data_IF_246784100969
#
_entry.id   IF_246784100969
#
_cell.length_a   1.000
_cell.length_b   1.000
_cell.length_c   1.000
_cell.angle_alpha   90.00
_cell.angle_beta   90.00
_cell.angle_gamma   90.00
#
_symmetry.space_group_name_H-M   'P 1'
#
loop_
_entity.id
_entity.type
_entity.pdbx_description
1 polymer ?
#
# COMPACT_ATOMS: atom_id res chain seq x y z
N UNK A 1 19.53 -4.69 -5.86
CA UNK A 1 20.02 -3.74 -6.88
C UNK A 1 20.06 -3.95 -8.04
N UNK A 2 19.59 -5.92 -8.22
CA UNK A 2 19.50 -6.22 -9.89
C UNK A 2 18.14 -6.21 -10.74
N UNK A 3 16.91 -6.44 -9.69
CA UNK A 3 15.78 -6.46 -10.11
C UNK A 3 15.14 -4.74 -10.77
N UNK A 4 15.35 -3.81 -10.09
CA UNK A 4 15.44 -2.19 -10.95
C UNK A 4 16.26 -2.03 -11.93
N UNK A 5 17.26 -2.41 -12.52
CA UNK A 5 17.79 -2.62 -13.39
C UNK A 5 17.10 -3.30 -14.57
N UNK A 6 16.77 -4.64 -14.78
CA UNK A 6 15.82 -5.13 -15.56
C UNK A 6 14.22 -4.60 -15.65
N UNK A 7 13.86 -3.93 -14.87
CA UNK A 7 12.30 -3.22 -14.70
C UNK A 7 11.90 -1.93 -16.03
N UNK A 8 13.77 -1.55 -15.33
CA UNK A 8 14.53 -0.02 -16.13
C UNK A 8 14.25 -0.40 -17.58
N UNK A 9 14.73 -1.65 -17.98
CA UNK A 9 14.96 -1.76 -19.11
C UNK A 9 13.99 -2.40 -19.84
N UNK A 10 13.21 -3.04 -19.52
CA UNK A 10 11.61 -3.62 -19.43
C UNK A 10 10.69 -2.06 -20.25
N UNK A 11 10.81 -1.28 -19.20
CA UNK A 11 10.27 0.07 -19.54
C UNK A 11 10.45 0.89 -20.39
N UNK A 12 12.07 0.88 -20.90
CA UNK A 12 12.48 1.78 -22.25
C UNK A 12 12.30 0.70 -23.29
N UNK A 13 11.93 -0.29 -23.16
CA UNK A 13 11.91 -1.23 -24.26
C UNK A 13 9.94 -1.08 -24.78
N UNK A 14 9.36 -1.16 -23.50
CA UNK A 14 7.86 -0.65 -24.08
C UNK A 14 7.98 0.32 -24.08
N UNK A 15 8.54 1.58 -24.22
CA UNK A 15 8.52 3.21 -24.55
C UNK A 15 9.26 2.70 -25.86
N UNK A 16 9.94 1.95 -26.56
CA UNK A 16 10.33 2.15 -27.81
C UNK A 16 9.47 1.22 -28.20
N UNK A 17 8.94 0.24 -27.64
CA UNK A 17 8.31 -0.61 -28.93
C UNK A 17 6.80 0.87 -29.11
N UNK A 18 6.33 1.14 -28.00
CA UNK A 18 4.76 2.02 -28.55
C UNK A 18 5.14 2.97 -29.75
N UNK A 19 6.71 3.84 -29.53
CA UNK A 19 7.18 4.71 -30.42
C UNK A 19 7.18 4.07 -31.66
N UNK A 20 7.79 2.43 -31.57
CA UNK A 20 8.25 1.88 -32.64
C UNK A 20 6.64 1.74 -33.51
N UNK A 21 5.53 1.26 -33.14
CA UNK A 21 4.09 1.01 -33.27
C UNK A 21 3.88 2.22 -33.23
N UNK A 22 3.86 3.56 -33.16
CA UNK A 22 3.63 4.49 -33.62
C UNK A 22 3.95 4.87 -35.26
N UNK A 23 5.43 5.00 -35.04
CA UNK A 23 6.03 4.94 -35.94
C UNK A 23 5.58 4.42 -37.47
N UNK A 24 5.71 3.02 -37.21
CA UNK A 24 4.98 2.19 -38.01
C UNK A 24 3.87 2.83 -38.59
N UNK A 25 2.83 2.85 -37.82
CA UNK A 25 1.30 3.26 -38.29
C UNK A 25 1.22 4.73 -38.48
N UNK A 26 1.93 5.87 -38.75
CA UNK A 26 2.90 6.90 -39.23
C UNK A 26 3.07 6.79 -40.92
N UNK A 27 3.84 5.86 -40.45
CA UNK A 27 4.39 5.16 -41.84
C UNK A 27 2.91 4.41 -42.98
N UNK A 28 2.57 3.43 -42.32
CA UNK A 28 1.50 3.03 -42.75
C UNK A 28 0.45 4.00 -43.28
N UNK A 29 -0.02 5.16 -42.46
CA UNK A 29 -0.51 6.25 -42.68
C UNK A 29 -0.24 6.74 -44.41
N UNK A 30 1.07 7.32 -44.37
CA UNK A 30 1.64 7.87 -45.79
C UNK A 30 1.81 6.94 -46.59
N UNK A 31 1.59 5.69 -46.63
CA UNK A 31 1.72 4.51 -47.94
C UNK A 31 0.59 4.47 -48.27
N UNK A 32 -0.54 4.41 -47.29
CA UNK A 32 -2.07 4.26 -48.01
C UNK A 32 -2.64 5.11 -49.52
N UNK A 33 -2.37 6.13 -49.36
CA UNK A 33 -2.66 7.29 -50.39
C UNK A 33 -1.92 6.68 -51.57
N UNK A 34 -0.84 6.50 -51.61
CA UNK A 34 0.34 5.79 -53.12
C UNK A 34 -0.53 4.04 -53.57
N UNK A 35 -0.86 3.87 -52.65
CA UNK A 35 -1.24 2.38 -52.97
C UNK A 35 -2.95 2.36 -53.31
N UNK A 36 -3.65 3.30 -53.20
CA UNK A 36 -4.44 3.93 -53.69
C UNK A 36 -4.59 4.34 -55.11
N UNK A 37 -3.32 5.25 -55.77
CA UNK A 37 -3.23 5.86 -56.62
C UNK A 37 -2.89 4.96 -57.56
N UNK A 38 -2.49 3.72 -57.40
CA UNK A 38 -2.03 2.56 -58.32
C UNK A 38 -3.00 1.27 -58.44
N UNK A 39 -4.14 1.46 -58.35
CA UNK A 39 -4.43 0.29 -58.48
C UNK A 39 -6.06 0.61 -59.18
N UNK A 40 -6.77 0.06 -60.51
CA UNK A 40 -8.03 -0.31 -60.65
C UNK A 40 -9.67 0.53 -60.74
N UNK A 41 -9.90 0.23 -61.64
CA UNK A 41 -11.59 0.53 -62.04
C UNK A 41 -12.22 0.41 -60.58
N UNK A 42 -12.22 1.19 -60.07
CA UNK A 42 -12.75 1.02 -58.16
C UNK A 42 -14.43 1.67 -58.79
N UNK A 43 -15.42 0.49 -58.83
CA UNK A 43 -16.87 1.75 -59.38
C UNK A 43 -17.22 3.37 -58.22
N UNK A 44 -17.90 3.85 -58.74
CA UNK A 44 -17.83 5.46 -57.86
C UNK A 44 -18.47 4.79 -56.80
N UNK A 45 -19.07 3.78 -56.27
CA UNK A 45 -19.56 3.25 -54.94
C UNK A 45 -18.30 2.70 -54.38
N UNK A 46 -17.70 1.99 -54.61
CA UNK A 46 -16.64 1.45 -54.00
C UNK A 46 -15.33 3.25 -53.77
N UNK A 47 -15.24 3.85 -54.50
CA UNK A 47 -14.33 4.83 -54.34
C UNK A 47 -14.90 5.57 -53.01
N UNK A 48 -16.64 6.03 -52.71
CA UNK A 48 -17.12 6.58 -51.69
C UNK A 48 -16.69 5.83 -50.47
N UNK A 49 -16.74 4.89 -50.87
CA UNK A 49 -16.63 3.97 -49.32
C UNK A 49 -14.77 4.17 -48.83
N UNK A 50 -14.62 3.75 -49.77
CA UNK A 50 -12.87 4.34 -49.73
C UNK A 50 -12.37 5.38 -49.05
N UNK A 51 -12.93 6.46 -50.02
CA UNK A 51 -12.48 8.18 -48.98
C UNK A 51 -13.65 8.50 -47.71
N UNK A 52 -14.71 7.63 -47.36
CA UNK A 52 -15.02 6.94 -46.04
C UNK A 52 -14.53 6.73 -44.67
N UNK A 53 -13.67 5.56 -45.26
CA UNK A 53 -12.82 4.72 -44.66
C UNK A 53 -11.82 5.37 -44.62
N UNK A 54 -11.07 6.26 -45.56
CA UNK A 54 -9.95 7.16 -45.37
C UNK A 54 -9.70 8.40 -43.92
N UNK A 55 -11.17 9.12 -44.37
CA UNK A 55 -12.16 9.70 -43.45
C UNK A 55 -11.87 9.24 -41.41
N UNK A 56 -12.24 8.18 -41.63
CA UNK A 56 -12.09 7.32 -40.54
C UNK A 56 -11.30 6.48 -39.78
N UNK A 57 -10.12 6.76 -40.60
CA UNK A 57 -8.62 5.82 -40.41
C UNK A 57 -8.22 6.77 -39.00
N UNK A 58 -8.12 7.75 -38.93
CA UNK A 58 -7.63 8.03 -37.46
C UNK A 58 -8.44 8.20 -36.08
N UNK A 59 -10.01 7.65 -36.49
CA UNK A 59 -10.76 7.38 -35.42
C UNK A 59 -10.27 5.85 -35.18
N UNK A 60 -10.04 4.52 -36.52
CA UNK A 60 -10.15 3.47 -36.12
C UNK A 60 -8.70 3.09 -35.72
N UNK A 61 -7.85 3.89 -35.46
CA UNK A 61 -6.16 3.60 -35.67
C UNK A 61 -6.43 4.33 -34.01
N UNK A 62 -6.56 5.03 -33.44
CA UNK A 62 -6.94 5.77 -31.92
C UNK A 62 -7.76 4.65 -30.89
N UNK A 63 -8.98 4.68 -31.76
CA UNK A 63 -10.54 3.64 -30.99
C UNK A 63 -9.54 2.27 -29.88
N UNK A 64 -8.57 1.38 -30.66
CA UNK A 64 -8.10 0.13 -29.58
C UNK A 64 -7.61 0.22 -29.07
N UNK A 65 -6.64 1.79 -29.06
CA UNK A 65 -5.67 2.20 -27.90
C UNK A 65 -6.19 2.67 -26.72
N UNK A 66 -7.15 3.25 -27.01
CA UNK A 66 -7.96 4.24 -26.48
C UNK A 66 -9.20 3.21 -25.11
N UNK A 67 -9.32 2.38 -26.21
CA UNK A 67 -9.65 1.21 -25.12
C UNK A 67 -8.92 0.35 -23.99
N UNK A 68 -8.07 -0.13 -24.47
CA UNK A 68 -6.67 -0.70 -24.21
C UNK A 68 -6.53 0.42 -22.92
N UNK A 69 -6.06 1.13 -22.82
CA UNK A 69 -5.50 2.39 -21.99
C UNK A 69 -6.93 2.63 -20.72
N UNK A 70 -8.03 2.56 -20.99
CA UNK A 70 -9.07 3.07 -20.11
C UNK A 70 -8.79 1.55 -19.04
N UNK A 71 -9.12 0.46 -19.89
CA UNK A 71 -9.33 -1.17 -19.94
C UNK A 71 -8.14 -1.21 -18.28
N UNK A 72 -6.39 -0.87 -18.82
CA UNK A 72 -5.50 -1.01 -17.57
C UNK A 72 -5.53 0.10 -16.59
N UNK A 73 -6.02 1.23 -16.67
CA UNK A 73 -6.21 2.09 -16.02
C UNK A 73 -7.40 1.47 -15.20
N UNK A 74 -8.68 1.23 -15.41
CA UNK A 74 -9.58 0.54 -14.35
C UNK A 74 -9.06 -0.19 -13.71
N UNK A 75 -8.55 -1.43 -14.10
CA UNK A 75 -7.61 -2.03 -13.14
C UNK A 75 -6.59 -1.68 -12.30
N UNK A 76 -5.76 -0.53 -12.43
CA UNK A 76 -5.38 0.12 -11.50
C UNK A 76 -5.96 0.43 -10.81
N UNK A 77 -6.75 1.45 -10.71
CA UNK A 77 -7.99 1.85 -10.14
C UNK A 77 -8.53 1.06 -8.91
N UNK A 78 -8.58 -0.11 -9.47
CA UNK A 78 -9.51 -1.41 -8.06
C UNK A 78 -8.76 -1.15 -7.64
N UNK A 79 -7.05 -1.64 -7.88
CA UNK A 79 -5.63 -2.63 -7.32
C UNK A 79 -5.25 -1.40 -6.57
N UNK A 80 -4.97 -0.48 -6.93
CA UNK A 80 -4.45 0.90 -6.51
C UNK A 80 -4.60 1.54 -4.79
N UNK A 81 -4.07 1.91 -4.25
CA UNK A 81 -4.35 2.69 -2.61
C UNK A 81 -3.73 3.85 -2.70
N UNK A 82 -2.95 4.80 -4.15
CA UNK A 82 -3.31 5.84 -3.93
C UNK A 82 -3.06 6.00 -5.12
N UNK A 83 -3.78 7.65 -5.09
CA UNK A 83 -3.99 9.07 -6.28
C UNK A 83 -5.66 8.18 -6.94
N UNK A 84 -6.18 7.65 -6.42
CA UNK A 84 -7.40 7.18 -7.04
C UNK A 84 -8.08 8.22 -7.87
N UNK A 85 -8.74 9.59 -7.63
CA UNK A 85 -9.11 10.69 -8.17
C UNK A 85 -8.39 10.66 -9.88
N UNK A 86 -6.78 11.16 -9.62
CA UNK A 86 -6.39 11.09 -11.32
C UNK A 86 -6.86 9.98 -11.77
N UNK A 87 -6.34 8.85 -11.66
CA UNK A 87 -6.91 7.43 -12.59
C UNK A 87 -8.18 7.60 -12.95
N UNK A 88 -9.46 7.92 -12.28
CA UNK A 88 -10.22 7.82 -12.46
C UNK A 88 -10.87 9.48 -13.67
N UNK A 89 -10.28 10.39 -13.36
CA UNK A 89 -10.30 11.49 -14.83
C UNK A 89 -10.13 10.99 -15.42
N UNK A 90 -9.34 10.15 -16.08
CA UNK A 90 -8.14 9.93 -16.91
C UNK A 90 -8.90 8.48 -17.79
N UNK A 91 -10.04 7.74 -17.17
CA UNK A 91 -10.61 6.44 -17.15
C UNK A 91 -11.98 7.24 -17.86
N UNK A 92 -12.51 8.37 -17.22
CA UNK A 92 -13.65 9.48 -18.14
C UNK A 92 -13.37 10.14 -19.02
N UNK A 93 -12.37 10.69 -18.70
CA UNK A 93 -11.65 11.42 -20.46
C UNK A 93 -11.47 10.63 -21.30
N UNK A 94 -10.90 9.37 -21.36
CA UNK A 94 -10.86 8.03 -22.15
C UNK A 94 -12.23 7.52 -22.67
N UNK A 95 -12.88 7.36 -22.10
CA UNK A 95 -14.72 7.14 -22.15
C UNK A 95 -14.93 7.96 -22.80
N UNK A 96 -15.41 9.05 -22.81
CA UNK A 96 -16.22 10.45 -23.06
C UNK A 96 -15.58 10.73 -24.95
N UNK A 97 -13.91 10.62 -24.82
CA UNK A 97 -13.22 11.01 -26.13
C UNK A 97 -13.86 9.37 -27.35
N UNK A 98 -14.18 8.14 -26.45
CA UNK A 98 -14.25 6.85 -27.47
C UNK A 98 -15.26 7.09 -27.77
N UNK A 99 -16.53 8.01 -26.82
CA UNK A 99 -17.39 8.18 -27.20
C UNK A 99 -17.77 8.78 -28.86
N UNK A 100 -17.02 9.98 -28.48
CA UNK A 100 -17.12 11.40 -29.47
C UNK A 100 -16.50 10.33 -31.01
N UNK A 101 -15.43 9.56 -31.27
CA UNK A 101 -14.85 8.95 -32.05
C UNK A 101 -15.82 8.41 -32.41
N UNK A 102 -16.36 7.43 -31.76
CA UNK A 102 -17.46 6.49 -32.57
C UNK A 102 -18.07 7.21 -33.00
N UNK A 103 -19.38 8.31 -32.39
CA UNK A 103 -20.35 8.88 -32.39
C UNK A 103 -20.00 9.94 -33.95
N UNK A 104 -18.86 10.42 -34.12
CA UNK A 104 -18.37 11.02 -35.32
C UNK A 104 -17.97 10.31 -36.34
N UNK A 105 -17.45 9.03 -36.50
CA UNK A 105 -17.55 7.93 -37.74
C UNK A 105 -18.25 8.22 -38.85
N UNK A 106 -17.66 8.45 -39.93
CA UNK A 106 -18.28 8.81 -41.70
C UNK A 106 -19.27 7.01 -42.24
N UNK A 107 -18.34 6.20 -41.58
CA UNK A 107 -18.66 5.01 -41.46
C UNK A 107 -19.94 4.57 -40.56
N UNK A 108 -19.83 4.58 -39.81
CA UNK A 108 -21.39 4.69 -38.73
C UNK A 108 -22.43 5.49 -39.35
N UNK A 109 -21.89 6.43 -39.45
CA UNK A 109 -23.04 8.24 -39.71
C UNK A 109 -23.91 7.00 -41.60
N UNK A 110 -22.66 6.64 -42.03
CA UNK A 110 -23.62 5.98 -43.64
C UNK A 110 -24.50 4.17 -42.98
N UNK A 111 -23.75 3.88 -42.32
CA UNK A 111 -24.84 2.68 -42.03
C UNK A 111 -25.97 3.08 -40.68
N UNK A 112 -26.28 4.36 -40.38
CA UNK A 112 -27.10 4.07 -39.49
C UNK A 112 -27.99 5.08 -40.31
N UNK A 113 -27.83 4.88 -41.80
CA UNK A 113 -28.95 6.38 -43.05
C UNK A 113 -29.12 7.70 -42.60
N UNK A 114 -27.65 8.16 -41.71
CA UNK A 114 -27.08 9.69 -41.51
C UNK A 114 -28.15 10.14 -40.66
N UNK A 115 -29.06 9.86 -39.37
CA UNK A 115 -29.51 10.18 -38.67
C UNK A 115 -28.93 11.67 -38.07
N UNK A 116 -30.26 12.43 -37.87
CA UNK A 116 -29.65 13.71 -37.26
C UNK A 116 -29.64 13.34 -35.47
N UNK A 117 -30.27 12.82 -35.07
CA UNK A 117 -29.94 12.17 -33.80
C UNK A 117 -28.36 11.72 -33.60
N UNK A 118 -27.77 10.91 -34.66
CA UNK A 118 -26.03 10.27 -34.64
C UNK A 118 -25.03 11.75 -34.43
N UNK A 119 -25.64 12.58 -35.37
CA UNK A 119 -24.78 14.16 -35.95
C UNK A 119 -25.12 14.64 -34.14
N UNK A 120 -26.07 15.02 -33.31
CA UNK A 120 -26.19 15.52 -32.27
C UNK A 120 -25.15 14.77 -31.07
N UNK A 121 -25.62 14.11 -30.91
CA UNK A 121 -24.82 13.09 -30.47
C UNK A 121 -23.49 13.11 -30.36
N UNK A 122 -22.64 12.60 -31.68
CA UNK A 122 -21.69 13.45 -32.15
C UNK A 122 -20.92 14.67 -31.09
N UNK A 123 -21.91 15.60 -31.27
CA UNK A 123 -21.76 17.08 -31.47
C UNK A 123 -21.96 17.18 -29.49
N UNK A 124 -22.97 16.98 -29.00
CA UNK A 124 -23.09 16.62 -27.17
C UNK A 124 -21.62 16.15 -26.68
N UNK A 125 -20.95 14.78 -27.05
CA UNK A 125 -19.23 14.80 -27.06
C UNK A 125 -18.15 15.54 -26.91
N UNK A 126 -18.46 15.96 -28.73
CA UNK A 126 -17.43 16.94 -29.19
C UNK A 126 -17.50 18.10 -28.21
N UNK A 127 -18.55 18.56 -27.40
CA UNK A 127 -18.38 19.73 -26.63
C UNK A 127 -17.84 18.82 -25.01
N UNK A 128 -18.25 17.91 -24.55
CA UNK A 128 -17.99 17.38 -23.50
C UNK A 128 -16.32 17.00 -22.95
N UNK A 129 -15.83 16.63 -24.26
CA UNK A 129 -14.08 16.22 -24.37
C UNK A 129 -13.19 17.44 -23.73
N UNK A 130 -13.58 18.54 -23.74
CA UNK A 130 -12.80 19.61 -23.40
C UNK A 130 -13.18 19.28 -21.36
N UNK A 131 -14.13 19.26 -21.44
CA UNK A 131 -14.57 19.27 -20.14
C UNK A 131 -14.03 18.13 -19.07
N UNK A 132 -13.73 16.41 -20.05
CA UNK A 132 -13.33 15.40 -19.76
C UNK A 132 -11.77 15.65 -19.44
N UNK A 133 -11.34 16.36 -20.10
CA UNK A 133 -9.69 16.25 -20.13
C UNK A 133 -9.18 17.56 -19.45
N UNK A 134 -9.86 18.38 -18.97
CA UNK A 134 -9.52 19.34 -17.73
C UNK A 134 -9.93 18.73 -16.47
N UNK A 135 -10.72 17.83 -16.37
CA UNK A 135 -10.75 16.86 -15.00
C UNK A 135 -9.25 16.09 -15.02
N UNK A 136 -8.72 15.62 -15.96
CA UNK A 136 -7.46 14.99 -15.92
C UNK A 136 -6.48 15.87 -15.39
N UNK A 137 -6.33 17.74 -16.05
CA UNK A 137 -5.94 18.42 -15.77
C UNK A 137 -5.90 18.18 -14.07
N UNK A 138 -7.19 18.58 -13.72
CA UNK A 138 -7.07 18.83 -12.44
C UNK A 138 -7.01 17.82 -11.33
N UNK A 139 -6.47 16.58 -11.91
CA UNK A 139 -6.09 15.90 -10.89
C UNK A 139 -4.58 15.66 -10.79
N UNK A 140 -3.81 16.13 -11.75
CA UNK A 140 -2.65 16.67 -12.17
C UNK A 140 -2.10 18.08 -11.58
N UNK A 141 -3.17 19.10 -10.88
CA UNK A 141 -3.01 20.33 -10.29
C UNK A 141 -2.11 20.05 -9.25
N UNK A 142 -1.76 21.04 -8.84
CA UNK A 142 -1.75 21.13 -7.11
C UNK A 142 -3.42 21.50 -6.62
N UNK A 143 -3.14 21.70 -5.43
CA UNK A 143 -4.22 21.93 -4.61
C UNK A 143 -4.77 23.23 -4.85
N UNK A 144 -3.78 23.98 -4.66
CA UNK A 144 -3.74 25.87 -4.82
C UNK A 144 -4.49 26.36 -5.90
N UNK A 145 -4.48 25.39 -7.26
CA UNK A 145 -4.49 25.74 -8.43
C UNK A 145 -5.91 24.95 -9.19
N UNK A 146 -6.73 23.54 -8.07
CA UNK A 146 -7.51 23.30 -8.26
C UNK A 146 -9.23 24.35 -8.36
N UNK A 147 -8.90 25.03 -7.44
CA UNK A 147 -10.30 26.00 -7.62
C UNK A 147 -10.80 26.46 -8.95
N UNK A 148 -9.52 26.84 -9.50
CA UNK A 148 -9.87 27.64 -10.54
C UNK A 148 -10.12 27.07 -11.78
N UNK A 149 -9.46 25.54 -11.94
CA UNK A 149 -9.65 25.00 -12.78
C UNK A 149 -11.23 23.73 -12.57
N UNK A 150 -11.90 23.58 -11.28
CA UNK A 150 -13.02 23.62 -11.07
C UNK A 150 -14.11 24.31 -12.28
N UNK A 151 -13.91 25.42 -12.11
CA UNK A 151 -14.17 26.35 -12.67
C UNK A 151 -14.54 26.36 -14.08
N UNK A 152 -13.40 25.90 -14.43
CA UNK A 152 -13.14 25.86 -16.11
C UNK A 152 -14.04 24.58 -16.31
N UNK A 153 -13.62 23.53 -15.64
CA UNK A 153 -14.47 21.84 -15.84
C UNK A 153 -15.97 22.53 -15.86
N UNK A 154 -16.24 23.46 -14.76
CA UNK A 154 -18.04 23.79 -15.02
C UNK A 154 -18.36 24.61 -16.02
N UNK A 155 -17.33 25.23 -16.43
CA UNK A 155 -18.04 26.24 -17.66
C UNK A 155 -17.92 25.15 -18.96
N UNK A 156 -17.41 24.77 -19.02
CA UNK A 156 -17.81 23.51 -20.73
C UNK A 156 -18.61 21.97 -19.93
N UNK A 157 -19.13 21.89 -19.50
CA UNK A 157 -20.04 21.13 -18.60
C UNK A 157 -21.37 21.94 -18.71
N UNK A 158 -21.63 22.96 -18.87
CA UNK A 158 -22.57 24.19 -18.52
C UNK A 158 -22.63 24.81 -20.41
N UNK A 159 -22.01 24.44 -20.90
CA UNK A 159 -21.61 24.93 -22.13
C UNK A 159 -22.30 23.72 -22.77
N UNK A 160 -21.69 22.12 -22.86
CA UNK A 160 -22.43 21.34 -23.30
C UNK A 160 -23.61 21.13 -23.42
N UNK A 161 -24.00 21.38 -22.44
CA UNK A 161 -25.71 20.95 -21.77
C UNK A 161 -27.13 22.11 -22.67
N UNK A 162 -25.61 23.48 -22.79
CA UNK A 162 -26.92 24.75 -23.49
C UNK A 162 -26.89 24.49 -24.67
N UNK A 163 -25.62 24.31 -25.11
CA UNK A 163 -25.51 24.03 -26.64
C UNK A 163 -26.31 22.61 -27.05
N UNK A 164 -26.52 21.76 -26.40
CA UNK A 164 -26.90 20.53 -26.96
C UNK A 164 -28.62 20.73 -26.78
N UNK A 165 -29.25 21.45 -25.72
CA UNK A 165 -30.30 21.74 -25.62
C UNK A 165 -30.81 22.66 -26.48
N UNK A 166 -30.33 24.16 -27.06
CA UNK A 166 -30.13 25.31 -27.99
C UNK A 166 -30.49 23.85 -29.47
N UNK A 167 -29.60 23.18 -29.88
CA UNK A 167 -29.74 21.95 -30.96
C UNK A 167 -31.36 21.20 -31.00
N UNK A 168 -31.59 20.51 -29.85
CA UNK A 168 -32.60 20.10 -29.59
C UNK A 168 -33.96 21.17 -29.63
N UNK A 169 -33.80 22.30 -29.39
CA UNK A 169 -35.28 23.73 -29.58
C UNK A 169 -34.95 24.03 -30.51
N UNK A 170 -33.91 23.65 -31.51
CA UNK A 170 -33.68 24.81 -32.79
C UNK A 170 -33.41 26.04 -32.30
N UNK A 171 -33.12 26.77 -31.43
CA UNK A 171 -33.35 28.12 -31.20
C UNK A 171 -32.07 29.04 -32.06
N UNK A 172 -30.90 28.18 -31.94
CA UNK A 172 -29.55 28.86 -32.82
C UNK A 172 -29.07 27.26 -33.96
N UNK A 173 -28.55 28.53 -34.95
CA UNK A 173 -27.57 27.70 -35.73
C UNK A 173 -26.74 27.04 -35.61
N UNK A 174 -25.92 25.78 -36.41
CA UNK A 174 -25.41 25.09 -35.86
C UNK A 174 -23.82 26.04 -36.03
N UNK A 175 -23.61 26.77 -37.13
CA UNK A 175 -22.52 27.51 -37.45
C UNK A 175 -22.00 28.83 -36.13
N UNK A 176 -22.91 29.20 -35.31
CA UNK A 176 -22.80 29.89 -34.29
C UNK A 176 -22.92 29.59 -33.31
N UNK A 177 -23.29 27.59 -32.92
CA UNK A 177 -22.45 27.08 -31.50
C UNK A 177 -21.13 26.75 -31.88
N UNK A 178 -20.75 26.61 -32.93
CA UNK A 178 -19.06 26.35 -33.32
C UNK A 178 -18.19 27.34 -32.95
N UNK A 179 -18.52 28.08 -33.65
CA UNK A 179 -17.91 29.72 -33.34
C UNK A 179 -18.14 29.86 -31.53
N UNK A 180 -19.20 29.75 -31.45
CA UNK A 180 -19.10 29.82 -29.29
C UNK A 180 -17.77 28.96 -28.71
N UNK A 181 -18.35 27.59 -29.13
CA UNK A 181 -17.06 26.81 -28.64
C UNK A 181 -15.84 27.09 -28.86
N UNK A 182 -15.61 26.92 -30.05
CA UNK A 182 -14.12 27.58 -30.07
C UNK A 182 -13.70 28.86 -29.50
N UNK A 183 -14.11 30.00 -29.54
CA UNK A 183 -13.80 30.92 -28.67
C UNK A 183 -13.70 30.96 -26.98
N UNK A 184 -14.92 30.01 -26.67
CA UNK A 184 -14.47 29.45 -25.36
C UNK A 184 -13.01 28.71 -25.20
N UNK A 185 -13.02 27.57 -25.80
CA UNK A 185 -12.02 26.92 -25.99
C UNK A 185 -10.88 27.33 -25.85
N UNK A 186 -10.29 28.67 -26.95
CA UNK A 186 -9.10 29.75 -27.09
C UNK A 186 -9.38 30.27 -25.47
N UNK A 187 -10.20 30.67 -25.14
CA UNK A 187 -10.22 31.84 -23.80
C UNK A 187 -9.66 30.62 -22.44
N UNK A 188 -10.40 29.79 -22.15
CA UNK A 188 -10.21 28.66 -20.61
C UNK A 188 -8.78 28.02 -21.28
N UNK A 189 -8.69 27.21 -22.70
CA UNK A 189 -7.64 26.63 -22.98
C UNK A 189 -5.94 27.17 -22.54
N UNK A 190 -6.08 28.94 -22.55
CA UNK A 190 -5.27 29.62 -22.40
C UNK A 190 -5.11 29.90 -21.04
N UNK A 191 -6.03 29.65 -20.38
CA UNK A 191 -5.84 29.90 -18.81
C UNK A 191 -5.24 28.80 -18.12
N UNK A 192 -6.00 27.34 -19.10
CA UNK A 192 -5.14 26.28 -18.44
C UNK A 192 -4.14 26.12 -18.35
N UNK A 193 -3.59 26.06 -19.69
CA UNK A 193 -1.85 26.55 -19.54
C UNK A 193 -0.95 27.47 -18.59
N UNK A 194 -1.90 28.62 -18.61
CA UNK A 194 -1.28 29.42 -17.59
C UNK A 194 -1.23 28.77 -15.43
N UNK A 195 -2.02 27.56 -16.07
CA UNK A 195 -2.34 27.21 -14.35
C UNK A 195 -1.31 25.92 -14.69
N UNK A 196 -1.11 25.25 -15.82
CA UNK A 196 -0.08 24.21 -15.82
C UNK A 196 1.19 24.58 -15.42
N UNK A 197 1.65 25.62 -16.13
CA UNK A 197 2.64 26.14 -16.27
C UNK A 197 3.05 26.67 -15.03
N UNK A 198 2.13 27.45 -14.11
CA UNK A 198 2.47 27.51 -12.23
C UNK A 198 3.08 26.34 -11.63
N UNK A 199 2.04 25.38 -12.27
CA UNK A 199 2.33 24.08 -11.47
C UNK A 199 3.31 23.38 -11.59
N UNK A 200 4.03 23.63 -13.11
CA UNK A 200 5.28 22.55 -13.16
C UNK A 200 6.45 23.78 -12.71
N UNK A 201 6.28 24.86 -12.61
CA UNK A 201 7.46 26.46 -12.27
C UNK A 201 7.35 25.59 -10.72
N UNK A 202 6.55 24.98 -9.77
CA UNK A 202 6.55 24.60 -8.29
C UNK A 202 7.27 23.31 -8.54
N UNK A 203 7.49 22.99 -9.59
CA UNK A 203 8.21 21.21 -9.41
C UNK A 203 7.08 20.04 -9.55
N UNK A 204 5.76 20.37 -10.01
CA UNK A 204 4.73 19.14 -9.64
C UNK A 204 5.21 18.72 -11.26
N UNK A 205 5.70 17.54 -11.23
CA UNK A 205 5.78 16.17 -11.96
C UNK A 205 4.54 16.19 -13.05
N UNK A 206 3.56 15.87 -12.42
CA UNK A 206 2.37 15.71 -13.27
C UNK A 206 1.84 16.72 -14.19
N UNK A 207 1.81 17.47 -13.86
CA UNK A 207 1.43 19.20 -14.45
C UNK A 207 2.52 19.11 -15.57
N UNK A 208 4.00 18.80 -15.31
CA UNK A 208 4.96 18.72 -16.54
C UNK A 208 4.89 18.03 -17.57
N UNK A 209 4.09 16.72 -17.03
CA UNK A 209 3.80 15.54 -18.28
C UNK A 209 2.62 15.95 -18.88
N UNK A 210 1.79 17.13 -18.53
CA UNK A 210 0.38 17.26 -19.23
C UNK A 210 0.36 18.29 -20.16
N UNK A 211 1.70 18.91 -20.01
CA UNK A 211 2.45 19.85 -21.05
C UNK A 211 2.23 19.14 -22.70
N UNK A 212 3.05 17.86 -22.55
CA UNK A 212 2.95 17.50 -23.85
C UNK A 212 1.70 16.98 -24.50
N UNK A 213 0.36 16.47 -24.18
CA UNK A 213 -0.85 16.31 -24.10
C UNK A 213 -1.79 17.22 -24.36
N UNK A 214 -1.65 18.19 -23.69
CA UNK A 214 -1.89 19.90 -23.87
C UNK A 214 -1.66 19.97 -25.54
N UNK A 215 -0.54 20.48 -25.99
CA UNK A 215 -0.25 21.33 -26.86
C UNK A 215 -0.23 20.17 -27.75
N UNK A 216 -0.24 18.99 -27.66
CA UNK A 216 -0.95 18.38 -28.75
C UNK A 216 -2.00 18.01 -29.05
N UNK A 217 -3.24 18.01 -28.42
CA UNK A 217 -4.66 18.17 -27.86
C UNK A 217 -5.38 19.51 -28.90
N UNK A 218 -4.37 20.74 -28.08
CA UNK A 218 -5.00 21.83 -29.16
C UNK A 218 -4.53 22.19 -30.22
N UNK A 219 -3.07 21.82 -30.55
CA UNK A 219 -2.52 22.07 -32.00
C UNK A 219 -3.41 21.23 -33.26
N UNK A 220 -3.69 20.08 -32.61
CA UNK A 220 -4.18 18.87 -33.71
C UNK A 220 -5.97 19.25 -33.90
N UNK A 221 -6.36 19.56 -32.42
CA UNK A 221 -7.94 20.02 -32.48
C UNK A 221 -7.93 21.26 -33.08
N UNK A 222 -6.89 22.64 -33.01
CA UNK A 222 -6.80 23.83 -33.87
C UNK A 222 -6.86 23.13 -35.74
N UNK A 223 -5.76 22.67 -35.76
CA UNK A 223 -5.86 21.91 -37.52
C UNK A 223 -6.89 21.61 -38.21
N UNK A 224 -7.61 20.80 -37.39
CA UNK A 224 -9.21 20.51 -37.30
C UNK A 224 -10.20 21.18 -37.21
N UNK A 225 -9.98 22.08 -36.63
CA UNK A 225 -10.82 22.89 -36.85
C UNK A 225 -11.08 24.40 -37.93
N UNK A 226 -9.59 24.77 -38.43
CA UNK A 226 -9.27 25.49 -39.40
C UNK A 226 -9.62 24.89 -40.64
N UNK A 227 -9.24 23.38 -40.87
CA UNK A 227 -9.30 22.69 -41.75
C UNK A 227 -10.78 22.26 -42.45
N UNK A 228 -11.98 22.04 -41.78
CA UNK A 228 -13.20 21.94 -41.66
C UNK A 228 -13.46 23.91 -42.48
N UNK A 229 -13.18 24.38 -42.17
CA UNK A 229 -13.23 26.04 -43.17
C UNK A 229 -13.11 26.16 -44.25
N UNK A 230 -11.52 26.01 -44.01
CA UNK A 230 -11.05 26.24 -45.15
C UNK A 230 -10.46 25.30 -46.16
N UNK A 231 -10.84 24.06 -45.90
CA UNK A 231 -11.07 23.11 -46.62
C UNK A 231 -9.26 22.42 -47.36
N UNK A 232 -8.50 23.04 -46.47
CA UNK A 232 -6.51 22.13 -46.62
C UNK A 232 -6.68 21.43 -46.80
N UNK A 233 -7.44 20.22 -46.64
CA UNK A 233 -7.13 18.50 -47.01
C UNK A 233 -8.57 18.73 -48.37
N UNK A 234 -7.91 17.69 -48.93
CA UNK A 234 -9.17 16.83 -50.05
C UNK A 234 -9.70 16.13 -49.24
N UNK A 235 -9.84 15.20 -48.61
CA UNK A 235 -10.71 14.45 -47.88
C UNK A 235 -11.08 15.58 -46.47
N UNK A 236 -12.39 15.72 -46.04
CA UNK A 236 -12.52 15.73 -44.80
C UNK A 236 -12.25 15.10 -43.47
N UNK A 237 -10.67 14.52 -43.15
CA UNK A 237 -10.22 14.43 -42.32
C UNK A 237 -10.00 15.02 -40.89
N UNK A 238 -10.41 14.27 -39.54
CA UNK A 238 -10.12 14.84 -38.71
C UNK A 238 -8.87 13.66 -38.18
N UNK A 239 -7.89 14.76 -37.27
CA UNK A 239 -6.56 14.36 -36.62
C UNK A 239 -6.44 14.15 -35.08
N UNK A 240 -7.19 14.98 -34.69
CA UNK A 240 -7.32 15.39 -33.42
C UNK A 240 -7.40 13.77 -32.63
N UNK A 241 -7.94 12.95 -32.80
CA UNK A 241 -7.86 11.71 -32.37
C UNK A 241 -6.70 10.84 -32.08
N UNK A 242 -5.81 11.59 -32.92
CA UNK A 242 -4.34 11.00 -32.59
C UNK A 242 -3.91 11.58 -31.57
N UNK A 243 -4.42 12.22 -31.00
CA UNK A 243 -3.62 13.36 -29.23
C UNK A 243 -4.00 12.61 -28.96
N UNK A 244 -4.70 11.36 -28.40
CA UNK A 244 -4.55 9.82 -27.80
C UNK A 244 -3.05 9.47 -26.82
N UNK A 245 -2.01 9.24 -28.51
CA UNK A 245 -1.05 9.06 -28.24
C UNK A 245 0.25 9.81 -27.41
N UNK A 246 -0.45 11.19 -27.38
CA UNK A 246 0.34 11.81 -26.21
C UNK A 246 0.09 11.98 -24.57
N UNK A 247 -1.19 11.27 -24.77
CA UNK A 247 -1.88 10.90 -23.43
C UNK A 247 -1.11 9.75 -22.99
N UNK A 248 -0.76 8.54 -23.90
CA UNK A 248 0.13 7.54 -23.44
C UNK A 248 1.36 7.75 -22.49
N UNK A 249 2.22 8.85 -23.07
CA UNK A 249 3.42 9.07 -22.32
C UNK A 249 3.06 9.45 -20.91
N UNK A 250 2.23 10.59 -20.71
CA UNK A 250 1.38 11.38 -19.60
C UNK A 250 0.72 9.59 -18.44
N UNK A 251 0.48 9.07 -19.06
CA UNK A 251 -0.30 7.90 -18.29
C UNK A 251 1.14 6.85 -18.04
N UNK A 252 2.23 6.44 -18.88
CA UNK A 252 3.24 5.94 -18.58
C UNK A 252 4.28 6.51 -17.55
N UNK A 253 4.06 7.72 -17.48
CA UNK A 253 4.84 8.55 -16.17
C UNK A 253 4.04 8.26 -15.06
N UNK A 254 2.72 8.58 -15.41
CA UNK A 254 1.87 8.06 -13.41
C UNK A 254 1.53 6.62 -13.16
N UNK A 255 1.78 5.90 -14.03
CA UNK A 255 2.05 3.92 -13.58
C UNK A 255 3.29 3.96 -13.22
N UNK A 256 4.35 4.60 -14.14
CA UNK A 256 5.96 4.45 -13.52
C UNK A 256 5.80 4.99 -12.04
N UNK A 257 5.62 6.32 -11.94
CA UNK A 257 5.48 6.96 -10.69
C UNK A 257 4.42 5.94 -9.33
N UNK A 258 3.30 5.42 -9.96
CA UNK A 258 2.68 4.90 -8.76
C UNK A 258 3.65 3.56 -8.36
N UNK A 259 3.91 2.75 -9.61
CA UNK A 259 4.83 1.62 -9.44
C UNK A 259 6.05 1.87 -8.00
N UNK A 260 6.72 2.88 -8.50
CA UNK A 260 7.97 3.41 -7.87
C UNK A 260 7.34 3.62 -6.51
N UNK A 261 6.35 3.99 -6.26
CA UNK A 261 5.99 4.66 -4.89
C UNK A 261 5.50 3.42 -3.96
N UNK A 262 4.98 2.21 -4.89
CA UNK A 262 4.36 1.31 -3.86
C UNK A 262 5.64 0.46 -3.57
N UNK A 263 6.53 0.29 -4.48
CA UNK A 263 7.42 -0.31 -4.09
C UNK A 263 8.68 0.26 -2.96
N UNK A 264 8.83 1.40 -2.77
CA UNK A 264 9.22 2.44 -1.80
C UNK A 264 8.36 2.14 -0.64
N UNK A 265 7.10 2.58 -0.58
CA UNK A 265 6.37 2.11 0.98
C UNK A 265 6.49 0.56 0.92
N UNK A 266 6.57 -0.26 0.37
CA UNK A 266 6.30 -1.30 0.71
C UNK A 266 7.56 -2.15 1.52
N UNK A 267 8.59 -1.53 1.08
CA UNK A 267 10.61 -1.65 1.18
C UNK A 267 10.38 -0.96 2.81
N UNK A 268 9.90 0.35 2.81
CA UNK A 268 9.62 0.96 4.43
C UNK A 268 8.82 0.01 5.36
N UNK A 269 7.57 -0.51 5.22
CA UNK A 269 6.83 -1.12 6.01
C UNK A 269 8.04 -2.28 6.60
N UNK A 270 8.50 -2.51 5.46
CA UNK A 270 9.33 -4.22 5.83
C UNK A 270 10.32 -3.47 6.68
N UNK A 271 10.98 -2.75 6.37
CA UNK A 271 12.12 -2.22 7.08
C UNK A 271 11.65 -1.55 9.06
N UNK A 272 10.19 -0.72 8.44
CA UNK A 272 9.67 -0.42 9.90
C UNK A 272 9.36 -1.72 11.08
N UNK A 273 8.87 -2.75 10.60
CA UNK A 273 8.52 -4.15 10.92
C UNK A 273 9.32 -4.65 11.56
N UNK A 274 11.01 -4.83 10.65
CA UNK A 274 12.01 -5.44 11.36
C UNK A 274 12.25 -4.56 12.79
N UNK A 275 12.55 -3.07 12.34
CA UNK A 275 13.11 -2.16 13.40
C UNK A 275 12.30 -2.62 14.74
N UNK A 276 11.02 -2.92 14.67
CA UNK A 276 9.91 -3.01 15.42
C UNK A 276 10.02 -4.48 16.26
N UNK A 277 10.26 -5.01 15.48
CA UNK A 277 10.75 -6.10 15.91
C UNK A 277 12.13 -6.72 17.03
N UNK A 278 13.04 -6.03 16.49
CA UNK A 278 14.35 -5.26 17.52
C UNK A 278 14.13 -5.01 18.32
N UNK A 279 13.65 -3.76 18.89
CA UNK A 279 13.38 -2.98 19.80
C UNK A 279 12.48 -4.05 20.43
N UNK A 280 11.65 -4.70 20.12
CA UNK A 280 10.90 -5.29 21.45
C UNK A 280 11.64 -6.39 21.60
N UNK A 281 12.46 -6.58 20.70
CA UNK A 281 12.49 -8.63 21.04
C UNK A 281 14.22 -7.72 22.22
N UNK A 282 14.87 -6.51 22.14
CA UNK A 282 15.52 -5.88 23.31
C UNK A 282 14.63 -5.42 24.48
N UNK A 283 13.51 -4.83 24.32
CA UNK A 283 12.70 -4.41 25.21
C UNK A 283 11.97 -5.52 26.23
N UNK A 284 12.17 -7.08 25.89
CA UNK A 284 11.65 -8.26 26.45
C UNK A 284 12.18 -8.64 27.20
N UNK A 285 14.00 -8.47 26.97
CA UNK A 285 15.11 -9.05 27.46
C UNK A 285 15.80 -8.03 28.85
N UNK A 286 16.03 -8.55 29.45
CA UNK A 286 17.63 -8.38 31.05
C UNK A 286 18.33 -7.96 30.39
N UNK A 287 18.99 -6.57 30.23
CA UNK A 287 20.41 -5.95 29.50
C UNK A 287 21.24 -6.98 30.67
N UNK A 288 21.37 -7.07 31.60
CA UNK A 288 22.54 -7.71 32.22
C UNK A 288 22.60 -9.42 32.00
N UNK A 289 21.35 -10.45 31.82
CA UNK A 289 21.65 -11.28 32.29
C UNK A 289 21.04 -12.12 30.40
N UNK A 290 19.87 -11.41 29.74
CA UNK A 290 19.85 -11.71 28.63
C UNK A 290 18.54 -12.90 28.99
N UNK A 291 18.18 -12.71 30.26
CA UNK A 291 17.10 -13.36 30.36
C UNK A 291 15.71 -12.63 29.89
N UNK A 292 14.73 -13.35 29.87
CA UNK A 292 13.38 -12.50 29.63
C UNK A 292 13.26 -11.39 30.95
N UNK A 293 12.31 -10.34 30.60
CA UNK A 293 12.18 -9.37 31.68
C UNK A 293 11.08 -9.71 32.66
N UNK A 294 11.03 -8.88 33.42
CA UNK A 294 9.40 -9.01 34.63
C UNK A 294 8.16 -7.98 33.67
N UNK A 295 8.38 -8.12 32.37
CA UNK A 295 7.09 -6.91 31.82
C UNK A 295 7.37 -8.46 30.68
N UNK A 296 8.20 -9.06 30.06
CA UNK A 296 7.83 -10.60 29.63
C UNK A 296 7.19 -11.31 30.12
N UNK A 297 7.53 -11.36 31.59
CA UNK A 297 7.02 -12.23 32.54
C UNK A 297 5.02 -12.16 32.69
N UNK A 298 5.06 -11.06 32.88
CA UNK A 298 3.89 -10.19 33.29
C UNK A 298 2.79 -10.60 32.31
N UNK A 299 3.71 -10.53 30.91
CA UNK A 299 2.56 -10.33 29.41
C UNK A 299 2.44 -12.18 29.32
N UNK A 300 3.49 -12.54 29.34
CA UNK A 300 3.03 -14.73 29.06
C UNK A 300 2.79 -15.13 30.23
N UNK A 301 2.50 -14.64 31.67
CA UNK A 301 2.12 -16.07 32.10
C UNK A 301 0.38 -15.79 32.09
N UNK A 302 -0.08 -14.66 31.80
CA UNK A 302 -1.77 -15.00 31.42
C UNK A 302 -2.18 -16.18 30.41
N UNK A 303 -1.57 -15.82 29.66
CA UNK A 303 -1.01 -16.78 27.84
C UNK A 303 -1.20 -17.91 28.35
N UNK A 304 0.11 -18.66 29.12
CA UNK A 304 0.83 -19.60 29.77
C UNK A 304 -0.30 -20.60 30.05
N UNK A 305 -0.55 -19.96 31.18
CA UNK A 305 -1.74 -20.96 31.76
C UNK A 305 -3.10 -20.88 31.55
N UNK A 306 -3.34 -19.62 30.18
CA UNK A 306 -4.91 -20.37 29.40
C UNK A 306 -4.21 -21.60 28.56
N UNK A 307 -3.09 -21.45 28.14
CA UNK A 307 -3.10 -22.88 27.03
C UNK A 307 -2.21 -24.15 27.83
N UNK A 308 -2.25 -23.97 29.09
CA UNK A 308 -2.48 -25.14 30.20
C UNK A 308 -3.61 -25.86 30.28
N UNK A 309 -4.78 -24.92 30.89
CA UNK A 309 -5.92 -25.33 30.80
C UNK A 309 -6.52 -25.80 29.71
N UNK A 310 -6.60 -24.89 28.61
CA UNK A 310 -7.15 -25.06 27.30
C UNK A 310 -6.69 -27.00 26.96
N UNK A 311 -5.46 -26.96 27.07
CA UNK A 311 -4.84 -28.17 26.79
C UNK A 311 -5.11 -29.46 28.32
N UNK A 312 -5.35 -29.74 29.19
CA UNK A 312 -5.50 -30.14 30.40
C UNK A 312 -4.07 -30.67 31.18
N UNK A 313 -3.33 -29.59 30.96
CA UNK A 313 -1.93 -29.74 31.33
C UNK A 313 -1.68 -29.30 32.60
N UNK A 314 -0.74 -29.87 33.45
CA UNK A 314 -0.20 -28.64 35.05
C UNK A 314 1.16 -27.77 33.81
N UNK A 315 0.45 -26.88 35.12
CA UNK A 315 1.58 -25.65 34.71
C UNK A 315 2.40 -25.37 36.29
N UNK A 316 3.77 -25.57 36.56
CA UNK A 316 4.00 -24.67 37.66
C UNK A 316 5.25 -24.28 37.50
N UNK A 317 4.89 -23.26 38.58
CA UNK A 317 6.03 -22.03 38.48
C UNK A 317 7.04 -22.08 39.74
N UNK A 318 8.64 -21.44 39.38
CA UNK A 318 9.63 -21.41 40.35
C UNK A 318 10.09 -20.29 40.36
N UNK A 319 10.32 -20.12 41.94
CA UNK A 319 10.51 -18.78 42.04
C UNK A 319 11.88 -18.66 42.89
N UNK A 320 13.01 -18.18 42.09
CA UNK A 320 14.24 -17.87 42.82
C UNK A 320 14.81 -17.26 43.15
N UNK A 321 15.59 -17.18 44.56
CA UNK A 321 15.84 -15.77 45.01
C UNK A 321 17.55 -16.08 45.21
N UNK A 322 19.06 -15.45 44.92
CA UNK A 322 19.94 -15.60 45.36
C UNK A 322 20.49 -15.13 46.58
N UNK A 323 20.50 -16.56 47.59
CA UNK A 323 21.31 -16.18 48.74
C UNK A 323 21.84 -14.91 49.20
N UNK A 324 21.93 -13.73 50.16
CA UNK A 324 22.81 -13.56 51.00
C UNK A 324 22.92 -12.41 49.60
N UNK A 325 22.45 -12.19 48.70
CA UNK A 325 23.09 -11.14 47.55
C UNK A 325 23.33 -9.82 47.69
N UNK A 326 22.54 -9.13 48.55
CA UNK A 326 23.09 -7.92 49.32
C UNK A 326 24.47 -7.58 50.06
N UNK A 327 24.59 -8.94 50.40
CA UNK A 327 25.53 -9.06 51.30
C UNK A 327 26.78 -9.10 50.52
N UNK A 328 26.72 -10.14 50.08
CA UNK A 328 27.91 -10.50 48.82
C UNK A 328 27.97 -9.02 48.19
N UNK A 329 27.19 -8.35 47.61
CA UNK A 329 27.48 -6.55 46.66
C UNK A 329 27.91 -5.98 47.96
N UNK A 330 28.00 -5.65 49.30
CA UNK A 330 28.22 -5.14 50.59
C UNK A 330 30.13 -5.65 50.42
N UNK A 331 30.09 -6.83 50.75
CA UNK A 331 31.38 -7.67 50.33
C UNK A 331 32.61 -7.46 49.29
N UNK A 332 32.26 -7.09 47.87
CA UNK A 332 32.74 -7.86 46.84
C UNK A 332 32.63 -6.83 45.40
N UNK A 333 31.21 -6.05 46.22
CA UNK A 333 31.16 -5.07 45.55
C UNK A 333 30.13 -5.28 44.05
N UNK A 334 29.22 -4.44 43.25
CA UNK A 334 28.39 -4.77 41.98
C UNK A 334 28.86 -4.81 41.23
N UNK A 335 29.92 -4.93 40.93
CA UNK A 335 30.35 -5.74 39.28
C UNK A 335 30.43 -6.75 39.76
N UNK A 336 30.88 -7.91 40.75
CA UNK A 336 31.06 -8.97 41.49
C UNK A 336 29.93 -9.67 41.38
N UNK A 337 28.82 -9.18 41.96
CA UNK A 337 27.77 -9.18 42.00
C UNK A 337 26.87 -9.32 40.40
N UNK A 338 27.16 -8.40 39.95
CA UNK A 338 26.42 -8.88 38.34
C UNK A 338 27.23 -9.74 37.37
N UNK A 339 28.55 -10.29 37.94
CA UNK A 339 29.37 -11.84 37.53
C UNK A 339 28.25 -12.88 37.82
N UNK A 340 27.76 -12.62 39.59
CA UNK A 340 27.17 -13.59 40.17
C UNK A 340 26.16 -13.79 38.79
N UNK A 341 25.18 -12.90 38.78
CA UNK A 341 23.91 -12.69 38.05
C UNK A 341 23.97 -13.29 36.64
N UNK A 342 24.73 -12.64 35.98
CA UNK A 342 25.49 -13.49 34.59
C UNK A 342 25.44 -14.74 34.89
N UNK A 343 26.50 -15.24 35.88
CA UNK A 343 26.41 -16.95 35.73
C UNK A 343 25.06 -17.78 36.56
N UNK A 344 24.54 -17.18 37.15
CA UNK A 344 23.19 -18.16 37.73
C UNK A 344 22.50 -18.12 36.60
N UNK A 345 22.32 -16.75 35.69
CA UNK A 345 21.17 -16.97 34.15
C UNK A 345 21.99 -18.17 33.58
N UNK A 346 23.51 -18.08 33.40
CA UNK A 346 24.36 -19.50 32.48
C UNK A 346 23.75 -20.70 32.84
N UNK A 347 24.00 -20.88 34.34
CA UNK A 347 23.92 -22.11 34.76
C UNK A 347 22.24 -22.64 35.01
N UNK A 348 21.22 -22.25 34.77
CA UNK A 348 20.07 -22.21 34.67
C UNK A 348 19.90 -22.26 33.67
N UNK A 349 19.72 -21.50 32.57
CA UNK A 349 19.72 -21.52 31.25
C UNK A 349 20.24 -22.90 30.47
N UNK A 350 21.44 -23.48 30.70
CA UNK A 350 22.04 -24.71 30.44
C UNK A 350 21.30 -25.99 31.02
N UNK A 351 20.64 -25.59 31.82
CA UNK A 351 19.82 -26.58 32.46
C UNK A 351 18.49 -27.45 32.11
N UNK A 352 17.87 -25.99 31.52
CA UNK A 352 16.73 -25.75 30.96
C UNK A 352 16.62 -26.21 29.15
N UNK A 353 15.57 -27.09 29.23
CA UNK A 353 14.72 -27.36 28.07
C UNK A 353 14.63 -26.04 27.04
N UNK A 354 14.09 -26.40 25.60
CA UNK A 354 14.17 -25.25 25.27
C UNK A 354 12.48 -24.58 25.31
N UNK A 355 11.65 -24.95 25.74
CA UNK A 355 10.15 -25.21 25.72
C UNK A 355 9.85 -24.52 27.56
N UNK A 356 11.20 -24.33 28.06
CA UNK A 356 10.86 -23.62 29.41
C UNK A 356 11.03 -22.53 29.39
N UNK A 357 10.41 -21.25 30.00
CA UNK A 357 10.42 -19.80 29.88
C UNK A 357 11.07 -19.62 30.94
N UNK A 358 12.42 -18.65 30.88
CA UNK A 358 13.20 -18.61 32.02
C UNK A 358 13.25 -16.78 31.99
N UNK A 359 13.02 -15.84 33.10
CA UNK A 359 12.86 -14.75 33.42
C UNK A 359 13.64 -13.99 34.61
N UNK A 360 14.20 -12.96 34.41
CA UNK A 360 14.44 -12.10 36.00
C UNK A 360 13.31 -11.15 35.83
N UNK A 361 12.53 -11.32 37.48
CA UNK A 361 11.52 -10.93 37.72
C UNK A 361 11.85 -9.64 38.92
N UNK A 362 13.09 -9.42 39.21
CA UNK A 362 14.24 -8.48 39.81
C UNK A 362 15.10 -8.39 40.49
N UNK A 363 16.14 -7.49 40.69
CA UNK A 363 16.87 -7.36 41.45
C UNK A 363 18.31 -8.96 41.60
N UNK A 364 17.98 -9.46 42.45
CA UNK A 364 18.30 -11.22 42.63
C UNK A 364 17.60 -12.46 42.44
N UNK A 365 16.01 -11.77 42.11
CA UNK A 365 15.14 -12.75 41.87
C UNK A 365 14.67 -12.92 40.02
N UNK A 366 14.53 -14.07 40.35
CA UNK A 366 14.03 -15.18 38.85
C UNK A 366 13.20 -15.95 39.00
N UNK A 367 12.39 -16.37 38.01
CA UNK A 367 11.00 -17.22 37.45
C UNK A 367 11.91 -17.78 36.09
N UNK A 368 10.98 -19.44 36.37
CA UNK A 368 10.44 -20.42 35.74
C UNK A 368 9.72 -20.85 35.69
N UNK A 369 8.71 -20.86 34.43
CA UNK A 369 7.54 -21.25 34.24
C UNK A 369 8.14 -22.97 33.25
N UNK A 370 6.78 -23.76 33.77
CA UNK A 370 7.16 -25.27 33.66
C UNK A 370 5.70 -25.57 33.00
N UNK A 371 5.62 -25.17 31.79
CA UNK A 371 4.24 -25.55 31.36
C UNK A 371 4.46 -27.29 31.41
N UNK A 372 3.30 -28.35 31.46
CA UNK A 372 3.27 -29.63 31.36
C UNK A 372 3.61 -30.61 32.66
N UNK A 373 4.23 -29.43 33.50
CA UNK A 373 5.03 -30.35 35.25
C UNK A 373 3.74 -30.10 36.10
N UNK A 374 4.03 -30.75 36.42
CA UNK A 374 2.83 -30.88 37.70
C UNK A 374 3.84 -30.63 39.33
N UNK A 375 3.68 -30.23 40.25
CA UNK A 375 4.23 -30.16 41.32
C UNK A 375 5.31 -31.32 41.64
N UNK A 376 5.42 -32.19 41.57
CA UNK A 376 6.16 -32.87 42.16
C UNK A 376 7.62 -32.68 41.09
N UNK A 377 6.94 -32.90 39.53
CA UNK A 377 7.99 -33.08 38.65
C UNK A 377 8.81 -31.20 38.43
N UNK A 378 7.74 -30.58 39.32
CA UNK A 378 8.76 -28.68 39.82
C UNK A 378 9.69 -29.13 40.80
N UNK A 379 9.34 -29.90 41.58
CA UNK A 379 10.33 -29.77 42.75
C UNK A 379 11.43 -30.65 42.63
N UNK A 380 11.33 -31.53 41.59
CA UNK A 380 12.80 -31.98 41.23
C UNK A 380 12.87 -31.60 39.88
N UNK A 381 12.60 -30.58 39.26
CA UNK A 381 13.76 -29.63 38.72
C UNK A 381 14.12 -28.67 39.56
N UNK A 382 13.68 -27.96 39.80
CA UNK A 382 13.64 -27.13 41.00
C UNK A 382 15.09 -27.44 41.92
N UNK A 383 15.07 -28.74 42.95
CA UNK A 383 16.00 -28.60 43.63
C UNK A 383 17.49 -29.52 42.74
N UNK A 384 17.16 -29.70 41.25
CA UNK A 384 18.50 -29.82 40.57
C UNK A 384 18.95 -28.39 40.26
N UNK A 385 18.49 -27.81 39.72
CA UNK A 385 18.62 -26.70 39.34
C UNK A 385 19.56 -25.49 40.48
N UNK A 386 19.17 -25.75 41.64
CA UNK A 386 19.25 -24.87 43.13
C UNK A 386 20.79 -25.98 42.96
N UNK A 387 20.81 -27.35 43.26
CA UNK A 387 22.53 -28.40 43.37
C UNK A 387 22.86 -28.01 42.35
N UNK A 388 22.98 -27.56 41.24
CA UNK A 388 23.89 -27.27 40.25
C UNK A 388 24.53 -25.84 39.96
N UNK A 389 23.27 -24.79 40.73
CA UNK A 389 24.05 -23.57 41.08
C UNK A 389 24.64 -23.50 42.11
N UNK A 390 24.42 -24.43 43.13
CA UNK A 390 25.25 -24.50 44.37
C UNK A 390 27.00 -25.29 44.18
N UNK A 391 26.97 -26.00 43.11
CA UNK A 391 28.18 -26.86 43.21
C UNK A 391 28.98 -26.01 41.77
N UNK A 392 28.19 -25.24 40.76
CA UNK A 392 29.13 -24.61 39.78
C UNK A 392 29.23 -23.20 39.94
N UNK A 393 27.97 -22.49 40.77
CA UNK A 393 28.44 -20.75 40.60
C UNK A 393 29.19 -20.33 42.14
N UNK A 394 30.17 -19.86 41.69
CA UNK A 394 31.18 -19.84 43.26
C UNK A 394 32.28 -18.23 42.90
N UNK A 395 32.67 -17.38 43.27
CA UNK A 395 33.60 -16.39 43.66
C UNK A 395 34.42 -16.49 44.49
N UNK A 396 35.61 -16.36 43.95
CA UNK A 396 36.80 -15.91 44.51
C UNK A 396 37.11 -17.51 45.64
N UNK A 397 36.23 -18.64 45.61
CA UNK A 397 36.11 -20.00 46.62
C UNK A 397 35.11 -20.01 46.98
N UNK A 398 34.05 -18.87 46.97
CA UNK A 398 32.79 -18.44 48.02
C UNK A 398 31.96 -18.90 47.05
N UNK A 399 31.00 -20.30 47.45
CA UNK A 399 30.13 -20.74 47.24
C UNK A 399 28.68 -19.80 46.93
N UNK A 400 27.87 -19.76 46.17
CA UNK A 400 26.42 -18.84 46.04
C UNK A 400 25.35 -20.42 45.88
N UNK A 401 24.32 -19.58 47.13
CA UNK A 401 23.43 -20.86 46.71
C UNK A 401 22.43 -19.57 46.68
N UNK A 402 20.58 -20.84 46.24
CA UNK A 402 19.72 -20.13 45.98
C UNK A 402 18.45 -20.89 46.67
N UNK A 403 17.65 -19.55 47.42
CA UNK A 403 16.35 -20.40 47.82
C UNK A 403 15.02 -20.75 46.77
N UNK A 404 14.65 -21.53 46.66
CA UNK A 404 13.51 -21.72 45.88
C UNK A 404 12.22 -22.02 46.13
N UNK A 405 11.39 -21.11 45.75
CA UNK A 405 9.68 -21.38 45.84
C UNK A 405 8.81 -21.75 44.66
N UNK A 406 7.93 -23.09 45.06
CA UNK A 406 7.61 -23.86 44.19
C UNK A 406 5.79 -24.13 44.30
N UNK A 407 5.30 -23.49 42.65
CA UNK A 407 4.08 -23.56 43.28
C UNK A 407 3.26 -24.11 41.89
N UNK A 408 2.67 -24.54 41.92
CA UNK A 408 0.99 -25.02 40.93
C UNK A 408 -0.03 -24.87 40.15
N UNK A 409 -0.36 -24.10 38.93
CA UNK A 409 -2.00 -23.95 38.31
C UNK A 409 -3.06 -24.74 39.29
N UNK A 410 -4.10 -24.30 39.80
CA UNK A 410 -4.60 -25.52 40.47
C UNK A 410 -6.00 -25.67 39.53
N UNK A 411 -6.04 -25.21 38.14
CA UNK A 411 -6.74 -25.27 37.12
C UNK A 411 -8.18 -24.27 37.73
N UNK A 412 -9.86 -24.19 36.85
CA UNK A 412 -10.30 -23.38 37.68
C UNK A 412 -10.08 -21.95 37.66
N UNK A 413 -10.33 -21.12 38.54
CA UNK A 413 -9.91 -19.23 38.28
C UNK A 413 -9.20 -19.24 38.92
N UNK A 414 -7.96 -20.45 38.95
CA UNK A 414 -6.56 -19.92 39.48
C UNK A 414 -6.26 -18.64 38.50
N UNK A 415 -5.91 -17.20 39.15
CA UNK A 415 -5.07 -16.33 38.77
C UNK A 415 -3.55 -16.28 38.55
N UNK A 416 -2.81 -15.63 37.74
CA UNK A 416 -1.55 -15.58 37.56
C UNK A 416 -0.84 -15.05 39.03
N UNK A 417 -1.49 -13.96 39.37
CA UNK A 417 -1.27 -13.25 40.63
C UNK A 417 -1.15 -14.74 41.91
N UNK A 418 -2.38 -15.47 41.67
CA UNK A 418 -2.32 -16.50 43.09
C UNK A 418 -1.17 -17.61 43.06
N UNK A 419 -0.62 -17.83 41.81
CA UNK A 419 -0.13 -18.49 41.21
C UNK A 419 1.70 -18.14 41.67
N UNK A 420 1.55 -16.83 41.70
CA UNK A 420 3.08 -16.31 41.52
C UNK A 420 2.86 -15.94 43.35
N UNK A 421 2.08 -15.68 43.94
CA UNK A 421 1.84 -15.34 45.15
C UNK A 421 2.26 -16.64 46.43
N UNK A 422 1.47 -17.96 46.13
CA UNK A 422 1.93 -19.04 46.29
C UNK A 422 3.54 -19.41 46.16
N UNK A 423 3.75 -19.42 44.96
CA UNK A 423 5.42 -19.36 44.54
C UNK A 423 6.49 -18.80 45.98
N UNK A 424 5.65 -16.88 46.16
CA UNK A 424 6.67 -16.53 46.82
C UNK A 424 6.64 -16.83 48.67
N UNK A 425 5.17 -17.36 48.82
CA UNK A 425 5.37 -17.79 50.12
C UNK A 425 6.10 -18.95 50.59
N UNK A 426 6.36 -19.79 49.62
CA UNK A 426 7.03 -20.98 49.31
C UNK A 426 8.68 -20.77 49.61
N UNK A 427 9.11 -19.38 49.26
CA UNK A 427 10.34 -18.86 49.03
C UNK A 427 10.83 -18.41 49.93
N UNK A 428 9.78 -17.88 50.58
CA UNK A 428 9.67 -16.99 51.82
C UNK A 428 10.11 -18.28 52.87
N UNK A 429 9.05 -19.34 53.25
CA UNK A 429 9.57 -20.49 53.85
C UNK A 429 10.79 -21.05 53.99
N UNK A 430 11.42 -21.48 52.15
CA UNK A 430 12.97 -22.25 51.99
C UNK A 430 13.60 -21.03 52.72
N UNK A 431 13.49 -19.77 52.53
CA UNK A 431 15.13 -18.69 53.39
C UNK A 431 14.68 -18.32 54.82
N UNK A 432 13.52 -18.98 55.45
CA UNK A 432 13.25 -19.05 57.03
C UNK A 432 13.75 -20.46 57.52
N UNK A 433 13.75 -21.76 56.73
CA UNK A 433 14.34 -22.74 56.38
C UNK A 433 15.85 -22.48 56.66
N UNK A 434 16.32 -21.82 56.44
CA UNK A 434 17.84 -22.05 56.67
C UNK A 434 18.53 -21.32 55.28
N UNK A 435 17.72 -21.13 54.32
CA UNK A 435 18.32 -21.18 52.61
C UNK A 435 18.82 -22.79 51.96
N UNK A 436 19.56 -22.21 50.51
CA UNK A 436 19.88 -23.26 49.60
C UNK A 436 18.92 -24.58 49.97
N UNK A 437 17.89 -24.33 49.85
CA UNK A 437 16.76 -25.21 50.14
C UNK A 437 15.49 -25.06 49.26
N UNK A 438 14.61 -25.86 49.06
CA UNK A 438 13.74 -25.88 48.14
C UNK A 438 12.34 -26.01 48.82
N UNK A 439 11.19 -25.29 48.99
CA UNK A 439 9.91 -25.24 49.17
C UNK A 439 8.58 -25.28 48.05
N UNK A 440 7.94 -26.26 48.47
CA UNK A 440 6.75 -26.46 47.57
C UNK A 440 5.22 -25.68 48.46
N UNK A 441 4.80 -24.77 47.69
CA UNK A 441 3.24 -24.15 48.15
C UNK A 441 2.90 -25.13 48.95
N UNK A 442 1.89 -24.59 50.44
CA UNK A 442 1.68 -25.51 51.67
C UNK A 442 -0.16 -25.48 50.33
N UNK A 443 -0.36 -27.02 50.76
CA UNK A 443 -1.60 -27.54 50.58
C UNK A 443 -2.34 -25.91 51.05
N UNK A 444 -3.40 -25.53 50.18
CA UNK A 444 -4.73 -24.67 51.01
C UNK A 444 -5.66 -25.88 52.01
N UNK A 445 -5.31 -25.99 52.89
CA UNK A 445 -6.37 -25.55 54.07
C UNK A 445 -7.71 -25.34 53.22
N UNK A 446 -8.21 -26.31 52.91
CA UNK A 446 -9.84 -26.55 52.45
C UNK A 446 -10.58 -25.70 54.01
N UNK A 447 -10.80 -24.19 53.27
CA UNK A 447 -11.95 -23.05 53.72
C UNK A 447 -13.12 -24.22 54.11
N UNK A 448 -13.36 -24.82 54.69
CA UNK A 448 -14.28 -25.58 55.14
C UNK A 448 -15.71 -24.79 55.34
N UNK A 449 -16.66 -24.61 54.90
CA UNK A 449 -18.29 -24.83 55.22
C UNK A 449 -18.38 -25.53 56.54
N UNK A 450 -18.12 -24.99 57.31
CA UNK A 450 -18.43 -25.61 59.09
C UNK A 450 -18.31 -24.40 59.72
N UNK A 451 -19.13 -23.67 59.81
CA UNK A 451 -19.14 -22.34 60.94
C UNK A 451 -20.57 -21.74 60.44
N UNK A 452 -21.95 -22.47 60.80
CA UNK A 452 -23.14 -21.98 61.02
C UNK A 452 -24.13 -22.95 61.19
N UNK A 453 -24.17 -23.46 62.16
CA UNK A 453 -24.61 -24.36 63.46
C UNK A 453 -25.23 -23.20 64.21
#
# INVERSE_FOLDING_TARGET
>A
MSKTSEFRKYIDRSAHLCLSVAAFFVCMLSYVPLAAAQGAHVTAMGQQTMDRFLCDLPYVVSLPVTLLLAAILAVCAVRGKGQRPLVYYVVVFLLVFMLWMVSSSQLLAAKLAGTVALYRVANFFLYLVPAAANLVVLGALEEKYRTGQRVVVFAYVVFAVLATGADLFGVSGVSLRQQMYYALLLVLEAYVAYLIYRSARVGNRYSRAMVLPLIAMVTLGAFDGVNAHLHLTPLPTYIMPLSVYSFLYFILQMIRDQLVRSQFLESRTLELGYRAALLQERAERDPLTQCRNRGSFERDLPSVIWTARSAGTPLSLLLFDIDHFKQFNDTFGHVAGDMILRGFARTVRAELDKQKSFYRWGGEEFVVLLPGCDLDAAAVIGNRLRRTVAAFLQYEKHPVTVSVGVSVCHGGDDTAQALFERADSALYAAKAAGRNCLRVESPQAAIGEEALG
#
